data_IF_923605869406
#
_entry.id   IF_923605869406
#
_cell.length_a   1.000
_cell.length_b   1.000
_cell.length_c   1.000
_cell.angle_alpha   90.00
_cell.angle_beta   90.00
_cell.angle_gamma   90.00
#
_symmetry.space_group_name_H-M   'P 1'
#
loop_
_entity.id
_entity.type
_entity.pdbx_description
1 polymer ?
#
# COMPACT_ATOMS: atom_id res chain seq x y z
N UNK A 1 -4.60 16.67 -30.54
CA UNK A 1 -5.73 16.02 -29.67
C UNK A 1 -4.34 16.09 -28.06
N UNK A 2 -5.08 17.45 -27.14
CA UNK A 2 -4.33 17.18 -26.15
C UNK A 2 -4.75 15.97 -24.95
N UNK A 3 -3.04 15.67 -24.24
CA UNK A 3 -2.69 14.20 -23.67
C UNK A 3 -3.47 14.36 -22.57
N UNK A 4 -4.08 15.76 -22.29
CA UNK A 4 -5.07 15.93 -21.04
C UNK A 4 -6.36 15.63 -21.20
N UNK A 5 -6.82 15.60 -22.47
CA UNK A 5 -7.88 15.05 -22.84
C UNK A 5 -8.50 13.12 -22.92
N UNK A 6 -7.42 13.15 -23.25
CA UNK A 6 -7.62 11.38 -23.05
C UNK A 6 -7.20 10.58 -21.90
N UNK A 7 -6.79 11.72 -20.67
CA UNK A 7 -6.27 10.79 -19.15
C UNK A 7 -7.70 10.89 -18.30
N UNK A 8 -8.49 11.84 -18.66
CA UNK A 8 -9.64 12.37 -17.54
C UNK A 8 -10.62 11.43 -17.57
N UNK A 9 -11.10 10.58 -18.72
CA UNK A 9 -11.57 9.54 -18.82
C UNK A 9 -11.68 8.48 -17.98
N UNK A 10 -10.31 8.31 -17.09
CA UNK A 10 -9.89 6.85 -16.32
C UNK A 10 -10.22 7.60 -15.13
N UNK A 11 -10.79 9.02 -14.32
CA UNK A 11 -11.37 9.30 -13.45
C UNK A 11 -12.94 9.08 -12.64
N UNK A 12 -13.38 8.42 -14.11
CA UNK A 12 -14.69 7.73 -13.82
C UNK A 12 -14.83 6.15 -13.50
N UNK A 13 -13.72 5.63 -13.95
CA UNK A 13 -13.66 4.34 -13.43
C UNK A 13 -13.44 4.12 -11.98
N UNK A 14 -14.78 3.34 -11.57
CA UNK A 14 -14.71 2.49 -9.85
C UNK A 14 -13.18 1.68 -9.67
N UNK A 15 -12.37 1.41 -10.76
CA UNK A 15 -11.50 0.41 -10.62
C UNK A 15 -10.27 1.30 -10.49
N UNK A 16 -10.21 2.60 -10.77
CA UNK A 16 -9.07 3.45 -10.07
C UNK A 16 -9.09 4.13 -8.77
N UNK A 17 -10.25 4.07 -8.23
CA UNK A 17 -10.42 4.55 -6.36
C UNK A 17 -10.46 3.01 -5.85
N UNK A 18 -10.64 2.21 -6.11
CA UNK A 18 -10.33 0.95 -5.42
C UNK A 18 -9.74 0.63 -5.60
N UNK A 19 -8.41 0.32 -6.35
CA UNK A 19 -6.77 0.51 -6.69
C UNK A 19 -6.04 1.44 -6.16
N UNK A 20 -6.53 2.77 -6.10
CA UNK A 20 -5.54 4.20 -5.24
C UNK A 20 -5.81 3.69 -3.70
N UNK A 21 -7.40 3.34 -3.28
CA UNK A 21 -7.38 2.62 -1.69
C UNK A 21 -6.16 1.73 -1.77
N UNK A 22 -6.31 0.81 -2.15
CA UNK A 22 -5.51 -0.28 -1.76
C UNK A 22 -3.73 0.24 -2.32
N UNK A 23 -3.61 0.92 -2.97
CA UNK A 23 -2.50 2.08 -3.15
C UNK A 23 -1.71 2.34 -1.76
N UNK A 24 -2.90 3.33 -1.39
CA UNK A 24 -2.95 3.68 -0.13
C UNK A 24 -2.08 3.26 0.64
N UNK A 25 -3.11 1.78 1.10
CA UNK A 25 -2.87 1.31 1.92
C UNK A 25 -1.64 -0.02 2.29
N UNK A 26 -0.49 0.12 1.23
CA UNK A 26 0.45 0.00 0.75
C UNK A 26 1.38 0.92 0.64
N UNK A 27 1.43 1.20 -0.27
CA UNK A 27 2.92 2.87 -0.73
C UNK A 27 2.46 3.70 0.46
N UNK A 28 1.24 4.34 0.91
CA UNK A 28 0.83 5.16 1.25
C UNK A 28 1.30 4.96 3.26
N UNK A 29 1.17 3.48 3.71
CA UNK A 29 1.72 2.96 4.77
C UNK A 29 3.75 2.94 4.60
N UNK A 30 4.09 2.69 3.70
CA UNK A 30 5.58 2.80 3.40
C UNK A 30 5.78 4.49 3.74
N UNK A 31 5.60 5.23 3.24
CA UNK A 31 5.79 6.74 3.50
C UNK A 31 5.71 7.75 4.31
N UNK A 32 4.54 7.17 5.31
CA UNK A 32 3.82 7.46 6.39
C UNK A 32 4.38 6.91 7.45
N UNK A 33 4.92 5.56 7.36
CA UNK A 33 5.67 4.83 8.43
C UNK A 33 7.47 5.43 8.26
N UNK A 34 8.11 5.71 6.54
CA UNK A 34 9.11 6.37 6.88
C UNK A 34 8.89 7.87 7.65
N UNK A 35 8.22 8.24 7.71
CA UNK A 35 7.99 9.54 7.87
C UNK A 35 7.27 9.76 9.43
N UNK A 36 6.72 8.49 10.19
CA UNK A 36 6.33 8.68 11.59
C UNK A 36 7.09 7.83 12.26
N UNK A 37 7.86 6.57 12.04
CA UNK A 37 8.62 6.11 12.76
C UNK A 37 9.41 6.81 13.90
N UNK A 38 10.23 7.33 13.63
CA UNK A 38 11.32 8.13 14.61
C UNK A 38 10.64 8.56 15.61
N UNK A 39 9.75 9.68 15.57
CA UNK A 39 8.65 10.38 15.93
C UNK A 39 8.21 9.16 17.17
N UNK A 40 7.32 8.36 16.51
CA UNK A 40 6.57 7.36 17.42
C UNK A 40 7.57 6.38 18.29
N UNK A 41 8.97 5.91 17.77
CA UNK A 41 9.89 4.90 18.83
C UNK A 41 10.16 6.18 19.82
N UNK A 42 10.40 7.21 19.49
CA UNK A 42 11.44 8.69 20.80
C UNK A 42 10.31 8.46 21.34
N UNK A 43 8.98 8.60 21.10
CA UNK A 43 7.83 9.03 22.04
C UNK A 43 7.37 7.71 23.24
N UNK A 44 7.57 6.41 22.26
CA UNK A 44 7.09 5.05 23.12
C UNK A 44 8.42 4.70 24.22
N UNK A 45 9.88 4.85 23.55
CA UNK A 45 10.57 4.55 23.98
C UNK A 45 12.35 5.79 24.18
N UNK A 46 11.75 6.44 24.99
CA UNK A 46 12.61 8.39 25.33
C UNK A 46 14.18 7.13 25.54
N UNK A 47 14.53 6.14 25.93
CA UNK A 47 15.71 5.49 26.86
C UNK A 47 16.75 5.72 24.93
N UNK A 48 16.17 4.90 23.86
CA UNK A 48 16.38 4.92 23.19
C UNK A 48 17.30 5.79 22.06
N UNK A 49 18.35 5.41 21.27
CA UNK A 49 19.03 6.20 20.78
C UNK A 49 18.41 5.52 19.14
N UNK A 50 17.28 6.46 18.75
CA UNK A 50 16.69 5.86 17.49
C UNK A 50 16.90 6.02 16.02
N UNK A 51 17.36 7.45 16.33
CA UNK A 51 18.33 7.99 14.98
C UNK A 51 19.15 7.56 14.15
N UNK A 52 20.07 6.43 15.05
CA UNK A 52 20.64 5.47 14.27
C UNK A 52 19.87 4.32 13.82
N UNK A 53 18.70 3.94 14.34
CA UNK A 53 18.32 2.76 13.45
C UNK A 53 16.57 3.16 12.70
N UNK A 54 16.64 4.33 12.46
CA UNK A 54 15.35 5.00 12.18
C UNK A 54 15.69 4.30 10.49
N UNK A 55 16.81 5.00 9.98
CA UNK A 55 17.14 4.21 8.50
C UNK A 55 16.78 2.85 8.06
N UNK A 56 17.03 1.89 8.98
CA UNK A 56 16.83 0.56 8.48
C UNK A 56 15.19 0.64 7.85
N UNK A 57 14.08 1.08 8.38
CA UNK A 57 13.01 0.59 8.25
C UNK A 57 12.59 1.11 6.62
N UNK A 58 12.67 2.32 6.08
CA UNK A 58 12.94 3.23 4.67
C UNK A 58 13.63 1.78 3.71
N UNK A 59 14.71 1.41 4.26
CA UNK A 59 15.66 0.80 3.59
C UNK A 59 15.57 -0.56 3.10
N UNK A 60 14.92 -1.25 4.25
CA UNK A 60 14.16 -2.39 4.31
C UNK A 60 13.08 -2.48 2.76
N UNK A 61 12.35 -1.68 3.29
CA UNK A 61 10.91 -1.14 2.44
C UNK A 61 11.21 -0.89 0.95
N UNK A 62 12.19 -0.20 0.83
CA UNK A 62 12.54 -0.22 -0.54
C UNK A 62 13.10 -1.03 -1.34
N UNK A 63 13.77 -1.92 -0.95
CA UNK A 63 14.94 -3.23 -1.24
C UNK A 63 13.17 -3.88 -1.42
N UNK A 64 12.18 -4.17 -0.61
CA UNK A 64 11.40 -5.15 -0.70
C UNK A 64 10.44 -4.55 -1.11
N UNK A 65 10.03 -3.72 -2.07
CA UNK A 65 9.24 -3.00 -3.14
C UNK A 65 9.96 -3.54 -4.48
N UNK A 66 11.29 -3.63 -4.70
CA UNK A 66 11.28 -4.27 -6.21
C UNK A 66 11.24 -5.57 -6.43
N UNK A 67 11.35 -6.29 -4.89
CA UNK A 67 11.42 -7.90 -4.62
C UNK A 67 9.68 -8.38 -4.74
N UNK A 68 9.14 -7.13 -3.92
CA UNK A 68 7.52 -7.47 -4.18
C UNK A 68 6.80 -7.76 -5.84
N UNK A 69 7.25 -6.38 -6.66
CA UNK A 69 7.05 -6.23 -8.22
C UNK A 69 7.68 -7.62 -8.59
N UNK A 70 8.80 -7.84 -8.63
CA UNK A 70 8.88 -9.66 -8.97
C UNK A 70 8.48 -10.74 -8.77
N UNK A 71 8.19 -10.79 -8.15
CA UNK A 71 7.39 -12.29 -7.00
C UNK A 71 5.60 -11.92 -7.87
N UNK A 72 5.42 -10.39 -7.63
CA UNK A 72 3.76 -10.51 -8.48
C UNK A 72 4.06 -10.88 -10.05
N UNK A 73 4.63 -10.83 -11.03
CA UNK A 73 5.22 -10.76 -11.65
C UNK A 73 5.26 -12.75 -12.18
N UNK A 74 5.39 -13.34 -11.48
CA UNK A 74 5.68 -15.03 -11.05
C UNK A 74 4.46 -15.47 -10.49
N UNK A 75 4.14 -15.35 -8.89
CA UNK A 75 2.36 -15.29 -8.72
C UNK A 75 1.11 -14.28 -9.38
N UNK A 76 1.80 -13.62 -9.65
CA UNK A 76 0.02 -12.52 -10.24
C UNK A 76 -0.14 -11.74 -8.78
N UNK A 77 -0.14 -10.51 -9.37
CA UNK A 77 -0.34 -9.12 -8.04
C UNK A 77 -1.14 -9.17 -7.22
N UNK A 78 -2.70 -9.74 -8.25
CA UNK A 78 -3.72 -10.08 -6.59
C UNK A 78 -3.13 -10.89 -5.92
N UNK A 79 -2.84 -12.13 -5.77
CA UNK A 79 -2.39 -12.68 -4.73
C UNK A 79 -1.56 -12.62 -4.16
N UNK A 80 -0.29 -11.98 -4.62
CA UNK A 80 0.73 -11.84 -3.31
C UNK A 80 0.07 -10.56 -2.76
N UNK A 81 -0.35 -9.55 -2.90
CA UNK A 81 -1.39 -8.22 -2.62
C UNK A 81 -2.11 -8.77 -1.45
N UNK A 82 -3.09 -9.73 -1.73
CA UNK A 82 -3.85 -10.44 -1.06
C UNK A 82 -3.28 -10.83 0.47
N UNK A 83 -2.35 -11.44 0.28
CA UNK A 83 -1.30 -12.11 0.89
C UNK A 83 -0.87 -11.29 2.19
N UNK A 84 -0.12 -10.28 0.76
CA UNK A 84 0.30 -9.10 1.82
C UNK A 84 -0.26 -8.32 2.98
N UNK A 85 -1.59 -7.92 2.61
CA UNK A 85 -2.34 -7.14 3.47
C UNK A 85 -2.91 -8.03 4.78
N UNK A 86 -2.59 -9.65 4.41
CA UNK A 86 -3.08 -9.98 5.39
C UNK A 86 -1.70 -10.01 6.76
N UNK A 87 -0.79 -9.98 6.18
CA UNK A 87 0.41 -9.77 6.86
C UNK A 87 0.82 -8.54 7.53
N UNK A 88 0.58 -7.46 6.42
CA UNK A 88 0.40 -6.14 7.11
C UNK A 88 -0.82 -6.11 8.18
N UNK A 89 -1.53 -6.69 8.20
CA UNK A 89 -3.07 -6.60 9.50
C UNK A 89 -2.30 -7.56 10.60
N UNK A 90 -1.28 -8.72 10.65
CA UNK A 90 -0.70 -9.45 11.53
C UNK A 90 0.10 -8.58 12.11
N UNK A 91 0.89 -8.10 11.59
CA UNK A 91 1.92 -7.34 11.88
C UNK A 91 1.41 -5.91 12.64
N UNK A 92 0.69 -5.11 11.97
CA UNK A 92 0.12 -4.00 13.00
C UNK A 92 -0.67 -4.98 14.28
N UNK A 93 -1.56 -6.03 13.89
CA UNK A 93 -2.04 -6.89 15.70
C UNK A 93 -0.78 -6.65 16.37
N UNK A 94 0.49 -7.10 15.97
CA UNK A 94 1.44 -7.85 16.42
C UNK A 94 2.07 -6.05 17.75
N UNK A 95 2.05 -5.16 16.66
CA UNK A 95 2.57 -4.15 17.43
C UNK A 95 1.62 -4.01 18.93
N UNK A 96 0.06 -4.24 18.71
CA UNK A 96 -0.40 -4.03 20.29
C UNK A 96 -0.03 -4.36 21.78
N UNK A 97 1.10 -5.92 21.53
CA UNK A 97 1.91 -6.41 22.63
C UNK A 97 3.53 -6.04 22.41
N UNK A 98 3.70 -4.92 22.12
CA UNK A 98 5.04 -4.49 22.18
C UNK A 98 4.90 -3.39 22.49
N UNK A 99 3.99 -2.24 22.64
CA UNK A 99 3.98 -0.93 22.87
C UNK A 99 4.27 -1.25 24.40
N UNK A 100 4.31 -0.14 25.16
CA UNK A 100 4.37 0.56 26.99
C UNK A 100 2.85 0.45 26.66
N UNK A 101 2.17 -0.13 27.79
CA UNK A 101 0.94 0.46 28.75
C UNK A 101 0.13 -0.46 27.98
N UNK A 102 -0.33 -1.53 26.93
CA UNK A 102 -0.68 -2.27 26.04
C UNK A 102 0.30 -3.97 26.00
N UNK A 103 1.35 -3.86 25.71
CA UNK A 103 1.86 -4.97 25.95
C UNK A 103 3.47 -5.31 26.46
N UNK A 104 4.29 -5.53 26.44
CA UNK A 104 5.25 -5.99 26.84
C UNK A 104 6.68 -4.74 27.53
N UNK A 105 6.24 -3.59 26.59
CA UNK A 105 7.25 -2.09 26.97
C UNK A 105 8.32 -3.23 25.94
N UNK A 106 8.91 -3.97 25.54
CA UNK A 106 10.17 -4.27 24.95
C UNK A 106 10.18 -3.60 23.46
N UNK A 107 11.35 -2.83 23.62
CA UNK A 107 12.00 -1.89 22.33
C UNK A 107 12.56 -3.19 20.91
N UNK A 108 13.14 -3.86 21.99
CA UNK A 108 13.88 -5.05 20.63
C UNK A 108 12.81 -5.93 20.10
N UNK A 109 11.49 -6.25 20.94
CA UNK A 109 10.63 -6.88 19.97
C UNK A 109 9.76 -5.43 19.26
N UNK A 110 9.25 -4.74 19.87
CA UNK A 110 8.67 -3.61 18.87
C UNK A 110 8.87 -3.00 17.26
N UNK A 111 10.83 -2.97 17.86
CA UNK A 111 11.33 -2.62 16.46
C UNK A 111 11.84 -3.92 15.32
N UNK A 112 11.53 -5.15 16.10
CA UNK A 112 11.32 -6.43 14.99
C UNK A 112 10.17 -6.36 14.34
N UNK A 113 9.33 -5.94 14.87
CA UNK A 113 7.53 -6.35 15.04
C UNK A 113 7.27 -5.00 13.18
N UNK A 114 8.13 -3.82 13.68
CA UNK A 114 7.67 -2.57 13.18
C UNK A 114 9.03 -2.66 11.44
N UNK A 115 9.75 -3.54 11.87
CA UNK A 115 10.30 -3.66 10.01
C UNK A 115 10.07 -4.76 9.43
N UNK A 116 9.20 -5.45 10.66
CA UNK A 116 8.39 -6.31 9.55
C UNK A 116 6.99 -5.46 8.73
N UNK A 117 6.36 -4.56 9.71
CA UNK A 117 5.54 -3.93 9.23
C UNK A 117 6.08 -2.80 7.19
N UNK A 118 7.68 -2.56 7.72
CA UNK A 118 8.13 -1.54 6.75
C UNK A 118 8.49 -2.77 5.49
N UNK A 119 8.97 -3.59 5.83
CA UNK A 119 8.90 -5.16 4.75
C UNK A 119 8.01 -5.05 3.91
N UNK A 120 6.95 -5.75 4.74
CA UNK A 120 5.16 -5.64 4.20
C UNK A 120 4.92 -4.71 3.66
N UNK A 121 4.66 -3.62 4.12
CA UNK A 121 4.45 -2.13 3.32
C UNK A 121 5.08 -1.78 1.32
N UNK A 122 6.48 -2.48 1.99
CA UNK A 122 7.72 -2.30 0.80
C UNK A 122 6.95 -3.25 -0.36
N UNK A 123 6.87 -4.91 -0.34
CA UNK A 123 6.36 -5.77 -0.72
C UNK A 123 5.08 -5.38 -1.37
N UNK A 124 4.38 -4.91 0.03
CA UNK A 124 2.99 -4.70 -0.62
C UNK A 124 2.93 -3.39 -2.13
N UNK A 125 3.61 -2.12 -1.47
CA UNK A 125 3.69 -1.47 -2.67
C UNK A 125 3.97 -2.28 -4.01
N UNK A 126 4.91 -3.00 -3.99
CA UNK A 126 5.65 -3.36 -5.04
C UNK A 126 4.39 -4.14 -5.98
N UNK A 127 3.85 -5.39 -5.20
CA UNK A 127 2.68 -5.94 -5.95
C UNK A 127 1.75 -5.64 -6.15
N UNK A 128 0.65 -4.46 -5.20
CA UNK A 128 0.30 -3.65 -5.62
C UNK A 128 0.38 -2.80 -6.95
N UNK A 129 1.36 -2.25 -7.51
CA UNK A 129 1.91 -1.04 -8.45
C UNK A 129 1.59 -2.43 -9.80
N UNK A 130 2.35 -3.28 -9.67
CA UNK A 130 2.07 -4.30 -10.70
C UNK A 130 0.74 -4.75 -11.30
N UNK A 131 -0.12 -5.00 -9.99
CA UNK A 131 -1.47 -5.29 -10.14
C UNK A 131 -2.21 -4.44 -10.38
N UNK A 132 -1.90 -3.18 -10.57
CA UNK A 132 -2.70 -1.96 -11.06
C UNK A 132 -2.25 -2.06 -12.66
N UNK A 133 -1.26 -2.36 -13.10
CA UNK A 133 -0.84 -1.96 -14.19
C UNK A 133 -1.43 -3.18 -14.49
N UNK A 134 -1.51 -4.73 -14.42
CA UNK A 134 -1.80 -5.89 -15.35
C UNK A 134 -3.33 -4.91 -15.62
N UNK A 135 -4.58 -4.97 -14.12
CA UNK A 135 -5.60 -4.77 -14.66
C UNK A 135 -6.21 -3.46 -15.32
N UNK A 136 -5.34 -2.52 -15.13
CA UNK A 136 -6.01 -1.42 -16.23
C UNK A 136 -5.71 -1.73 -17.57
N UNK A 137 -4.45 -2.58 -18.11
CA UNK A 137 -3.80 -3.22 -19.01
C UNK A 137 -5.18 -4.14 -19.83
N UNK A 138 -5.61 -5.16 -18.91
CA UNK A 138 -6.55 -5.82 -19.38
C UNK A 138 -7.96 -5.10 -19.74
N UNK A 139 -8.39 -4.44 -18.51
CA UNK A 139 -9.58 -3.57 -18.93
C UNK A 139 -10.03 -2.92 -19.86
N UNK A 140 -8.57 -2.01 -20.27
CA UNK A 140 -8.57 -1.51 -21.98
C UNK A 140 -8.46 -2.23 -22.98
N UNK A 141 -7.88 -3.30 -23.04
CA UNK A 141 -8.00 -4.11 -24.50
C UNK A 141 -9.30 -4.66 -24.47
N UNK A 142 -10.09 -5.49 -23.44
CA UNK A 142 -10.94 -5.68 -23.24
C UNK A 142 -11.98 -4.72 -24.53
N UNK A 143 -11.74 -3.70 -23.65
CA UNK A 143 -13.19 -2.45 -24.02
C UNK A 143 -13.12 -2.04 -25.24
N UNK A 144 -11.74 -2.22 -25.82
CA UNK A 144 -11.23 -1.85 -27.30
C UNK A 144 -12.05 -2.63 -28.19
N UNK A 145 -11.35 -3.79 -28.16
CA UNK A 145 -12.09 -4.63 -28.49
C UNK A 145 -13.52 -5.20 -28.84
N UNK A 146 -14.15 -5.17 -27.37
CA UNK A 146 -15.75 -5.09 -27.53
C UNK A 146 -16.39 -3.89 -28.54
N UNK A 147 -15.71 -2.61 -28.72
CA UNK A 147 -15.94 -1.64 -29.43
C UNK A 147 -15.26 -1.98 -30.87
N UNK A 148 -15.21 -2.67 -31.64
CA UNK A 148 -14.78 -3.01 -32.78
C UNK A 148 -13.31 -2.78 -33.04
N UNK A 149 -12.51 -2.30 -31.83
CA UNK A 149 -11.23 -1.25 -32.39
C UNK A 149 -10.09 -2.55 -33.05
N UNK A 150 -8.87 -2.35 -33.65
CA UNK A 150 -7.91 -3.21 -34.03
C UNK A 150 -6.90 -3.51 -32.60
N UNK A 151 -6.52 -4.61 -32.76
CA UNK A 151 -5.31 -5.49 -31.68
C UNK A 151 -3.97 -4.03 -31.04
N UNK A 152 -3.44 -3.33 -32.43
CA UNK A 152 -2.62 -2.57 -32.27
C UNK A 152 -3.68 -1.42 -31.71
N UNK A 153 -4.41 -0.53 -31.92
CA UNK A 153 -5.17 0.32 -31.44
C UNK A 153 -5.82 0.01 -29.85
N UNK A 154 -5.65 -1.17 -29.70
CA UNK A 154 -6.10 -2.00 -28.16
C UNK A 154 -4.89 -1.22 -27.33
N UNK A 155 -4.28 -1.92 -27.91
CA UNK A 155 -2.52 -2.34 -27.06
C UNK A 155 -1.88 -0.44 -26.89
N UNK A 156 -2.10 0.41 -28.12
CA UNK A 156 -1.74 1.42 -27.60
C UNK A 156 -2.29 2.25 -26.77
N UNK A 157 -3.84 2.42 -26.17
CA UNK A 157 -4.71 2.89 -26.01
C UNK A 157 -4.38 2.61 -24.22
N UNK A 158 -3.92 0.78 -24.03
CA UNK A 158 -4.12 0.36 -22.73
C UNK A 158 -2.67 0.51 -22.39
N UNK A 159 -1.81 1.35 -23.35
CA UNK A 159 -0.47 1.67 -22.34
C UNK A 159 -0.78 2.99 -21.54
N UNK A 160 -1.29 3.85 -22.61
CA UNK A 160 -1.80 5.31 -22.40
C UNK A 160 -2.86 5.29 -20.76
N UNK A 161 -3.73 4.63 -20.89
CA UNK A 161 -4.73 4.34 -19.91
C UNK A 161 -3.92 4.26 -18.51
N UNK A 162 -3.15 2.93 -18.66
CA UNK A 162 -2.45 2.21 -17.91
C UNK A 162 -1.23 3.02 -17.21
N UNK A 163 -0.41 4.39 -18.01
CA UNK A 163 0.45 5.29 -17.38
C UNK A 163 -0.58 6.15 -16.60
N UNK A 164 -1.72 6.23 -17.22
CA UNK A 164 -2.46 7.89 -16.52
C UNK A 164 -3.01 7.30 -15.52
N UNK A 165 -3.40 6.03 -15.01
CA UNK A 165 -3.97 5.46 -14.06
C UNK A 165 -3.23 5.28 -12.93
N UNK A 166 -2.13 4.84 -13.47
CA UNK A 166 -0.63 4.44 -12.22
C UNK A 166 -0.17 6.34 -11.89
N UNK A 167 -0.12 6.76 -12.78
CA UNK A 167 0.44 8.34 -11.84
C UNK A 167 -0.61 8.66 -10.89
N UNK A 168 -2.32 8.70 -11.37
CA UNK A 168 -3.21 9.43 -10.26
C UNK A 168 -3.18 8.52 -8.96
N UNK A 169 -3.10 7.44 -9.21
CA UNK A 169 -3.00 6.26 -7.83
C UNK A 169 -1.84 6.36 -7.55
N UNK A 170 -0.56 6.45 -7.91
CA UNK A 170 1.11 6.78 -6.95
C UNK A 170 0.48 8.47 -6.27
N UNK A 171 -0.39 9.41 -6.98
CA UNK A 171 -0.50 10.74 -6.30
C UNK A 171 -1.23 10.79 -5.13
N UNK A 172 -2.73 9.81 -5.24
CA UNK A 172 -3.39 9.39 -4.32
C UNK A 172 -2.54 8.30 -2.96
N UNK A 173 -1.86 7.44 -3.42
CA UNK A 173 -1.12 6.95 -2.86
C UNK A 173 0.03 7.66 -2.13
N UNK A 174 0.96 8.96 -2.53
CA UNK A 174 2.34 9.15 -1.85
C UNK A 174 1.10 10.55 -0.14
N UNK A 175 -0.09 10.35 -0.87
CA UNK A 175 -0.91 11.58 0.30
C UNK A 175 -0.94 10.66 1.55
N UNK A 176 -0.53 9.05 1.90
CA UNK A 176 -0.69 8.49 2.74
C UNK A 176 0.76 8.78 3.91
N UNK A 177 1.71 9.43 2.99
CA UNK A 177 2.66 10.39 3.97
C UNK A 177 2.60 11.54 4.82
N UNK A 178 1.60 12.07 4.44
CA UNK A 178 0.71 12.99 5.63
C UNK A 178 0.03 12.42 6.53
N UNK A 179 -1.25 11.51 5.94
CA UNK A 179 -1.90 11.02 7.07
C UNK A 179 -1.31 10.44 8.13
N UNK A 180 -0.67 9.47 8.07
CA UNK A 180 -0.49 8.44 8.69
C UNK A 180 0.92 9.00 10.23
N UNK A 181 1.45 10.06 9.95
CA UNK A 181 2.12 11.17 10.81
C UNK A 181 0.95 11.37 11.31
N UNK A 182 0.16 12.52 10.89
CA UNK A 182 -1.00 12.99 11.49
C UNK A 182 -1.55 12.43 12.36
N UNK A 183 -2.25 10.98 11.84
CA UNK A 183 -3.14 10.04 12.53
C UNK A 183 -2.16 9.45 14.12
N UNK A 184 -0.62 9.32 14.10
CA UNK A 184 0.25 9.35 15.31
C UNK A 184 -0.09 10.42 16.26
N UNK A 185 0.04 11.56 15.90
CA UNK A 185 0.53 12.91 16.53
C UNK A 185 -0.94 12.96 17.07
N UNK A 186 -2.25 13.01 16.49
CA UNK A 186 -3.46 13.23 16.93
C UNK A 186 -3.87 12.40 17.96
N UNK A 187 -3.29 10.65 17.70
CA UNK A 187 -3.52 9.57 18.99
C UNK A 187 -3.06 10.46 20.11
N UNK A 188 -1.66 10.58 19.72
CA UNK A 188 -0.80 10.72 20.65
C UNK A 188 -1.50 11.98 21.66
N UNK A 189 -1.20 13.38 21.24
CA UNK A 189 -1.78 14.29 21.49
C UNK A 189 -3.52 14.30 22.45
N UNK A 190 -4.38 13.06 21.80
CA UNK A 190 -5.76 12.97 22.90
C UNK A 190 -5.40 11.55 23.78
N UNK A 191 -4.84 11.42 23.90
CA UNK A 191 -4.90 9.83 24.86
C UNK A 191 -3.13 9.39 25.16
N UNK A 192 -2.18 10.13 24.67
CA UNK A 192 -1.22 9.83 25.18
C UNK A 192 -0.35 8.55 24.87
N UNK A 193 -1.47 7.99 23.84
CA UNK A 193 -0.55 6.84 23.04
C UNK A 193 -1.24 6.63 21.70
N UNK A 194 -0.26 6.04 20.53
CA UNK A 194 -0.27 5.49 19.73
C UNK A 194 -1.35 4.73 19.24
N UNK A 195 -1.76 3.79 20.13
CA UNK A 195 -2.86 2.84 19.73
C UNK A 195 -4.01 3.24 19.04
N UNK A 196 -4.88 4.30 19.69
CA UNK A 196 -5.94 4.96 18.90
C UNK A 196 -5.59 4.85 17.07
N UNK A 197 -4.45 5.56 16.52
CA UNK A 197 -3.93 5.35 15.43
C UNK A 197 -3.80 3.72 14.95
N UNK A 198 -3.21 3.20 15.59
CA UNK A 198 -3.06 1.82 15.48
C UNK A 198 -4.05 0.88 15.16
N UNK A 199 -5.03 1.17 15.93
CA UNK A 199 -6.45 0.42 15.57
C UNK A 199 -7.15 0.72 14.41
N UNK A 200 -6.65 2.36 14.10
CA UNK A 200 -7.10 2.23 12.79
C UNK A 200 -6.53 1.88 11.53
N UNK A 201 -5.36 1.98 11.44
CA UNK A 201 -4.41 1.39 10.79
C UNK A 201 -4.83 -0.50 10.02
N UNK A 202 -5.39 -1.06 11.81
CA UNK A 202 -5.15 -2.43 11.19
C UNK A 202 -6.85 -2.70 10.95
N UNK A 203 -8.22 -1.58 11.30
CA UNK A 203 -9.28 -1.76 10.76
C UNK A 203 -8.90 -1.99 8.97
N UNK A 204 -8.67 -0.87 8.93
CA UNK A 204 -8.09 -0.44 7.20
C UNK A 204 -7.18 -1.64 6.44
N UNK A 205 -6.25 -1.99 7.22
CA UNK A 205 -5.60 -3.21 6.40
C UNK A 205 -6.80 -4.34 6.12
N UNK A 206 -7.68 -4.72 7.39
CA UNK A 206 -8.60 -5.93 7.18
C UNK A 206 -9.51 -5.48 6.28
N UNK A 207 -10.27 -4.38 5.58
CA UNK A 207 -11.01 -3.23 4.66
C UNK A 207 -10.52 -3.83 3.29
N UNK A 208 -9.12 -3.65 3.47
CA UNK A 208 -8.25 -4.06 2.04
C UNK A 208 -7.84 -5.19 1.50
N UNK A 209 -8.10 -6.06 2.92
CA UNK A 209 -8.17 -7.61 2.74
C UNK A 209 -9.43 -8.08 1.87
N UNK A 210 -10.80 -7.98 2.41
CA UNK A 210 -11.99 -7.90 2.39
C UNK A 210 -12.03 -7.71 0.68
N UNK A 211 -11.76 -6.40 0.42
CA UNK A 211 -11.85 -5.57 -0.97
C UNK A 211 -11.09 -6.69 -2.10
N UNK A 212 -9.48 -6.62 -1.80
CA UNK A 212 -9.00 -7.20 -2.60
C UNK A 212 -9.28 -8.70 -3.18
N UNK A 213 -9.75 -9.21 -1.67
CA UNK A 213 -10.72 -10.57 -1.91
C UNK A 213 -12.23 -10.90 -2.98
N UNK A 214 -13.11 -9.83 -2.26
CA UNK A 214 -14.07 -9.98 -2.93
C UNK A 214 -14.37 -9.17 -4.40
N UNK A 215 -13.57 -8.52 -4.58
CA UNK A 215 -13.12 -7.65 -6.29
C UNK A 215 -12.74 -8.36 -7.34
N UNK A 216 -11.40 -8.68 -6.46
CA UNK A 216 -10.62 -9.13 -7.69
C UNK A 216 -10.19 -10.55 -7.30
N UNK A 217 -9.80 -11.05 -6.18
CA UNK A 217 -9.83 -12.62 -5.72
C UNK A 217 -10.93 -13.45 -6.58
N UNK A 218 -12.14 -13.13 -6.72
CA UNK A 218 -13.23 -13.88 -7.09
C UNK A 218 -13.25 -13.80 -8.55
N UNK A 219 -12.72 -12.37 -9.07
CA UNK A 219 -13.03 -12.95 -10.63
C UNK A 219 -11.36 -13.36 -11.10
N UNK A 220 -11.98 -14.74 -11.93
CA UNK A 220 -10.62 -14.96 -12.36
C UNK A 220 -9.86 -13.53 -13.52
N UNK A 221 -9.51 -12.69 -12.84
CA UNK A 221 -8.40 -11.80 -13.56
C UNK A 221 -7.52 -12.86 -13.70
N UNK A 222 -7.35 -13.73 -14.06
CA UNK A 222 -6.42 -15.26 -14.29
C UNK A 222 -5.33 -14.55 -15.32
N UNK A 223 -3.99 -14.47 -14.82
CA UNK A 223 -2.86 -15.17 -15.20
C UNK A 223 -3.07 -15.59 -16.53
N UNK A 224 -2.83 -15.24 -18.15
CA UNK A 224 -2.05 -15.79 -18.74
C UNK A 224 -1.44 -14.35 -19.34
#
# INVERSE_FOLDING_TARGET
>A
MCIRDSQLPVLQRLHLWLLSLLYLATFGSFIGFSAGFAMLAKTQFPDVNILRLAFFGPFIGAIARSVGGAISDKFGGVRVTLINFIFMAIFSALLFLTLPGTGSGNFIAFYAVFMGLFLTAGLGSGSTFQMIAVIFRQITIYRVKMKGGSDEQAQREAVTETAAALGFISAIGAVGGFFIPQAFGMSLNMTGSPVGAMKVFLIFYIVCVLLTWLVYGRRKFSQK
#
